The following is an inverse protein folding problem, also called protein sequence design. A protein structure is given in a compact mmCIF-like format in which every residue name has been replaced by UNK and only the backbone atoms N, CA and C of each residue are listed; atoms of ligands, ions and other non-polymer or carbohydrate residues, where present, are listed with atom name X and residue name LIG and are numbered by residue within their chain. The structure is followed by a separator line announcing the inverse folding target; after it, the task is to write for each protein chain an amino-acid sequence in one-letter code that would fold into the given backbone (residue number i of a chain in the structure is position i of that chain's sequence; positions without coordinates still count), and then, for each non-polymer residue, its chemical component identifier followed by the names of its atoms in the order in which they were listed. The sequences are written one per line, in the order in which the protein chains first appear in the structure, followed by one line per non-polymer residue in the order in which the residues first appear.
data_IF_627797847207
#
_entry.id   IF_627797847207
#
_cell.length_a   1.000
_cell.length_b   1.000
_cell.length_c   1.000
_cell.angle_alpha   90.00
_cell.angle_beta   90.00
_cell.angle_gamma   90.00
#
_symmetry.space_group_name_H-M   'P 1'
#
loop_
_entity.id
_entity.type
_entity.pdbx_description
1 polymer ?
#
# COMPACT_ATOMS: atom_id res chain seq x y z
N UNK A 1 -13.42 -9.06 35.72
CA UNK A 1 -14.49 -7.80 36.02
C UNK A 1 -15.39 -8.06 35.00
N UNK A 2 -16.64 -8.72 35.45
CA UNK A 2 -17.86 -8.74 34.05
C UNK A 2 -18.21 -7.01 33.99
N UNK A 3 -18.19 -7.21 32.54
CA UNK A 3 -18.99 -5.91 32.11
C UNK A 3 -20.50 -5.56 32.31
N UNK A 4 -20.63 -4.50 32.36
CA UNK A 4 -21.48 -3.73 33.05
C UNK A 4 -22.61 -3.59 31.38
N UNK A 5 -23.33 -4.24 31.72
CA UNK A 5 -23.89 -4.37 29.97
C UNK A 5 -25.00 -2.63 30.20
N UNK A 6 -24.79 -1.86 29.47
CA UNK A 6 -25.12 -0.61 29.33
C UNK A 6 -26.28 -0.57 28.24
N UNK A 7 -27.42 -0.99 29.42
CA UNK A 7 -28.97 -0.82 28.54
C UNK A 7 -29.37 0.79 27.81
N UNK A 8 -28.71 0.92 26.73
CA UNK A 8 -29.27 2.30 25.92
C UNK A 8 -31.10 2.21 26.53
N UNK A 9 -31.49 3.28 26.76
CA UNK A 9 -33.24 3.13 26.72
C UNK A 9 -33.98 3.47 25.58
N UNK A 10 -33.30 4.27 24.70
CA UNK A 10 -33.72 3.86 22.93
C UNK A 10 -33.00 3.57 22.13
N UNK A 11 -33.79 3.09 21.26
CA UNK A 11 -32.91 2.47 20.19
C UNK A 11 -32.38 3.85 19.45
N UNK A 12 -31.08 3.94 18.56
CA UNK A 12 -30.91 4.91 17.43
C UNK A 12 -31.46 4.87 16.60
N UNK A 13 -31.83 5.28 16.04
CA UNK A 13 -32.62 5.69 14.67
C UNK A 13 -31.78 5.56 13.23
N UNK A 14 -30.44 5.47 13.81
CA UNK A 14 -29.72 5.22 12.90
C UNK A 14 -28.16 5.17 12.90
N UNK A 15 -27.97 3.91 12.35
CA UNK A 15 -26.41 4.40 12.44
C UNK A 15 -25.44 3.76 10.95
N UNK A 16 -24.21 4.36 11.59
CA UNK A 16 -23.60 4.10 9.99
C UNK A 16 -22.00 3.34 10.33
N UNK A 17 -21.92 2.73 9.79
CA UNK A 17 -20.34 2.55 9.42
C UNK A 17 -19.20 2.70 8.70
N UNK A 18 -18.21 2.81 8.58
CA UNK A 18 -17.49 3.43 7.46
C UNK A 18 -16.40 2.23 7.63
N UNK A 19 -15.99 1.07 6.38
CA UNK A 19 -15.10 0.54 6.16
C UNK A 19 -14.02 0.54 5.35
N UNK A 20 -13.01 0.73 5.40
CA UNK A 20 -12.18 0.88 4.63
C UNK A 20 -11.28 -0.71 4.04
N UNK A 21 -11.19 -0.90 2.27
CA UNK A 21 -10.81 -2.36 1.77
C UNK A 21 -9.62 -1.84 1.11
N UNK A 22 -8.40 -2.25 1.42
CA UNK A 22 -7.28 -2.68 0.59
C UNK A 22 -7.52 -3.56 -0.77
N UNK A 23 -8.41 -3.01 -1.78
CA UNK A 23 -8.42 -3.68 -2.96
C UNK A 23 -7.29 -4.36 -3.61
N UNK A 24 -7.01 -5.42 -3.67
CA UNK A 24 -6.21 -6.12 -4.47
C UNK A 24 -5.62 -6.24 -6.05
N UNK A 25 -4.62 -6.11 -6.39
CA UNK A 25 -4.59 -5.90 -8.13
C UNK A 25 -5.52 -6.76 -8.73
N UNK A 26 -6.15 -6.79 -9.49
CA UNK A 26 -7.14 -7.33 -10.18
C UNK A 26 -8.51 -7.68 -10.01
N UNK A 27 -8.87 -7.00 -8.38
CA UNK A 27 -10.14 -6.85 -8.17
C UNK A 27 -10.45 -5.21 -8.19
N UNK A 28 -11.90 -5.09 -8.29
CA UNK A 28 -12.24 -3.71 -8.47
C UNK A 28 -13.06 -3.27 -7.33
N UNK A 29 -13.24 -1.92 -7.04
CA UNK A 29 -14.40 -1.60 -6.31
C UNK A 29 -15.74 -1.92 -6.57
N UNK A 30 -16.35 -2.36 -7.95
CA UNK A 30 -17.27 -2.55 -8.26
C UNK A 30 -17.33 -4.32 -7.42
N UNK A 31 -16.62 -4.61 -7.72
CA UNK A 31 -16.30 -6.85 -7.39
C UNK A 31 -16.51 -6.44 -5.19
N UNK A 32 -15.72 -5.31 -4.94
CA UNK A 32 -16.08 -5.09 -3.73
C UNK A 32 -17.54 -4.92 -2.70
N UNK A 33 -17.73 -3.69 -3.46
CA UNK A 33 -19.04 -3.17 -3.44
C UNK A 33 -20.14 -4.25 -3.59
N UNK A 34 -20.45 -4.98 -4.23
CA UNK A 34 -21.16 -6.31 -4.83
C UNK A 34 -20.95 -7.10 -3.84
N UNK A 35 -20.09 -7.84 -3.90
CA UNK A 35 -19.49 -8.73 -2.36
C UNK A 35 -20.07 -7.99 -1.27
N UNK A 36 -20.07 -6.70 -0.81
CA UNK A 36 -20.56 -6.41 0.81
C UNK A 36 -21.90 -5.64 0.74
N UNK A 37 -22.61 -5.62 -0.72
CA UNK A 37 -23.65 -5.82 -0.39
C UNK A 37 -24.80 -7.31 -0.55
N UNK A 38 -24.05 -7.82 -0.96
CA UNK A 38 -24.73 -9.67 -0.78
C UNK A 38 -24.49 -10.07 0.44
N UNK A 39 -23.45 -10.05 1.02
CA UNK A 39 -22.91 -10.50 2.80
C UNK A 39 -23.89 -9.56 3.37
N UNK A 40 -24.17 -8.17 3.39
CA UNK A 40 -25.25 -7.87 3.75
C UNK A 40 -27.24 -7.89 3.94
N UNK A 41 -27.06 -8.23 2.40
CA UNK A 41 -28.55 -8.66 2.26
C UNK A 41 -28.64 -10.27 3.10
N UNK A 42 -27.79 -10.95 3.04
CA UNK A 42 -27.58 -12.61 3.69
C UNK A 42 -27.68 -12.34 5.51
N UNK A 43 -27.06 -11.03 5.65
CA UNK A 43 -27.09 -11.07 7.09
C UNK A 43 -27.96 -10.30 7.72
N UNK A 44 -28.90 -9.80 7.04
CA UNK A 44 -29.28 -8.45 7.85
C UNK A 44 -31.02 -8.43 6.97
N UNK A 45 -31.23 -9.09 5.58
CA UNK A 45 -31.86 -9.12 4.70
C UNK A 45 -32.12 -7.52 4.08
N UNK A 46 -32.55 -8.25 3.10
CA UNK A 46 -32.68 -6.74 1.87
C UNK A 46 -32.92 -5.38 1.94
N UNK A 47 -32.43 -4.51 2.09
CA UNK A 47 -32.95 -3.42 1.41
C UNK A 47 -32.56 -2.64 3.40
N UNK A 48 -32.07 -3.47 3.97
CA UNK A 48 -31.82 -3.19 5.55
C UNK A 48 -30.51 -2.06 5.78
N UNK A 49 -29.79 -2.05 4.80
CA UNK A 49 -28.38 -1.24 4.90
C UNK A 49 -28.14 -0.89 3.65
N UNK A 50 -28.71 0.93 3.50
CA UNK A 50 -27.88 1.55 2.30
C UNK A 50 -25.97 1.77 2.56
N UNK A 51 -25.31 1.03 1.44
CA UNK A 51 -24.06 0.86 1.16
C UNK A 51 -23.94 1.98 0.15
N UNK A 52 -22.85 2.39 0.36
CA UNK A 52 -22.35 3.49 -0.94
C UNK A 52 -20.70 3.92 -1.06
N UNK A 53 -20.37 4.02 -2.07
CA UNK A 53 -18.73 4.47 -2.24
C UNK A 53 -18.52 5.74 -1.50
N UNK A 54 -17.62 5.86 -0.85
CA UNK A 54 -17.10 7.21 -0.53
C UNK A 54 -15.88 7.90 -1.44
N UNK A 55 -16.04 8.95 -1.78
CA UNK A 55 -14.92 9.97 -2.58
C UNK A 55 -14.04 9.76 -2.22
N UNK A 56 -13.13 9.45 -3.57
CA UNK A 56 -11.67 9.57 -3.47
C UNK A 56 -11.49 7.31 -3.17
N UNK A 57 -12.37 7.02 -3.41
CA UNK A 57 -12.08 5.58 -3.76
C UNK A 57 -11.49 5.37 -4.90
N UNK A 58 -10.40 4.10 -5.18
CA UNK A 58 -9.94 3.91 -6.54
C UNK A 58 -9.88 2.05 -6.12
N UNK A 59 -9.66 1.67 -7.62
CA UNK A 59 -9.39 0.45 -7.61
C UNK A 59 -7.63 -0.19 -7.05
N UNK A 60 -7.59 -1.31 -7.27
CA UNK A 60 -6.19 -1.88 -6.74
C UNK A 60 -5.30 -0.96 -7.88
N UNK A 61 -3.72 -0.74 -7.46
CA UNK A 61 -2.94 -0.53 -8.43
C UNK A 61 -2.14 -2.01 -9.06
N UNK A 62 -1.96 -1.09 -10.33
CA UNK A 62 -1.52 -2.42 -11.66
C UNK A 62 0.10 -3.13 -11.18
N UNK A 63 0.37 -4.32 -11.31
CA UNK A 63 1.54 -4.90 -10.96
C UNK A 63 2.77 -4.22 -12.01
N UNK A 64 3.58 -4.03 -10.99
CA UNK A 64 4.63 -3.73 -11.96
C UNK A 64 5.19 -4.38 -12.97
N UNK A 65 5.86 -4.56 -14.00
CA UNK A 65 6.69 -5.98 -14.80
C UNK A 65 8.03 -6.20 -14.33
N UNK A 66 8.33 -7.07 -13.38
CA UNK A 66 9.67 -7.72 -12.78
C UNK A 66 10.39 -8.17 -13.99
N UNK A 67 9.95 -8.62 -15.49
CA UNK A 67 11.00 -8.58 -16.35
C UNK A 67 11.17 -7.31 -16.75
N UNK A 68 11.49 -6.09 -16.58
CA UNK A 68 11.34 -4.75 -17.48
C UNK A 68 13.13 -4.40 -17.10
N UNK A 69 13.48 -3.58 -17.93
CA UNK A 69 15.02 -3.01 -17.95
C UNK A 69 15.05 -1.89 -16.48
N UNK A 70 13.92 -1.97 -16.08
CA UNK A 70 13.73 -0.45 -15.07
C UNK A 70 13.64 -1.50 -13.82
N UNK A 71 12.94 -2.48 -13.87
CA UNK A 71 13.11 -3.78 -12.92
C UNK A 71 14.66 -3.84 -12.79
N UNK A 72 15.14 -5.03 -13.27
CA UNK A 72 16.80 -5.03 -13.64
C UNK A 72 17.87 -4.32 -12.86
N UNK A 73 17.25 -2.73 -13.38
CA UNK A 73 18.20 -1.87 -13.08
C UNK A 73 17.70 -1.72 -11.41
N UNK A 74 16.73 -1.56 -10.84
CA UNK A 74 16.48 -1.67 -9.38
C UNK A 74 17.09 -3.01 -8.57
N UNK A 75 16.57 -4.06 -8.87
CA UNK A 75 17.37 -5.09 -8.58
C UNK A 75 19.25 -5.12 -8.24
N UNK A 76 19.42 -4.58 -9.89
CA UNK A 76 21.20 -4.92 -9.40
C UNK A 76 21.52 -3.13 -8.73
N UNK A 77 21.04 -2.42 -9.11
CA UNK A 77 21.60 -1.54 -8.01
C UNK A 77 21.31 -1.59 -6.36
N UNK A 78 19.83 -2.43 -5.97
CA UNK A 78 19.72 -2.98 -4.51
C UNK A 78 20.52 -3.93 -4.24
N UNK A 79 21.63 -5.04 -5.09
CA UNK A 79 22.48 -6.00 -4.98
C UNK A 79 24.02 -5.04 -4.99
N UNK A 80 23.73 -3.76 -5.53
CA UNK A 80 25.31 -3.12 -5.75
C UNK A 80 25.62 -2.29 -4.59
N UNK A 81 24.34 -1.77 -3.98
CA UNK A 81 24.60 -0.65 -2.66
C UNK A 81 24.05 -1.53 -1.26
N UNK A 82 23.56 -3.08 -1.29
CA UNK A 82 23.31 -3.56 -0.16
C UNK A 82 23.63 -5.10 -0.44
N UNK A 83 24.98 -5.31 -0.25
CA UNK A 83 25.69 -6.69 -0.68
C UNK A 83 24.83 -7.77 0.36
N UNK A 84 25.11 -8.99 -0.36
CA UNK A 84 24.15 -9.98 -0.07
C UNK A 84 23.06 -9.89 0.55
N UNK A 85 22.27 -8.74 0.08
CA UNK A 85 20.92 -8.84 -0.19
C UNK A 85 19.72 -9.98 -0.98
N UNK A 86 19.07 -10.41 -0.35
CA UNK A 86 18.13 -11.13 -1.72
C UNK A 86 16.71 -10.27 -2.01
N UNK A 87 16.39 -10.39 -3.14
CA UNK A 87 15.90 -9.22 -3.43
C UNK A 87 14.78 -9.95 -4.30
N UNK A 88 13.56 -9.96 -4.14
CA UNK A 88 12.39 -10.26 -4.35
C UNK A 88 11.04 -9.51 -4.37
N UNK A 89 10.06 -9.42 -5.52
CA UNK A 89 9.06 -8.72 -5.32
C UNK A 89 8.04 -9.32 -4.10
N UNK A 90 7.26 -8.11 -4.11
CA UNK A 90 5.94 -8.04 -2.74
C UNK A 90 5.15 -7.19 -3.10
N UNK A 91 4.15 -7.46 -2.80
CA UNK A 91 3.22 -6.95 -2.45
C UNK A 91 3.11 -5.47 -1.79
N UNK A 92 2.73 -4.20 -2.35
CA UNK A 92 2.86 -3.40 -1.32
C UNK A 92 1.17 -3.26 -0.77
N UNK A 93 0.71 -3.21 0.25
CA UNK A 93 -0.67 -3.10 0.69
C UNK A 93 -0.80 -1.78 1.02
N UNK A 94 0.12 -0.97 1.30
CA UNK A 94 -0.46 0.93 1.53
C UNK A 94 -0.41 1.88 0.46
N UNK A 95 -1.32 2.26 0.83
CA UNK A 95 -1.03 3.69 -0.43
C UNK A 95 0.13 4.88 -0.40
N UNK A 96 0.72 4.69 -1.46
CA UNK A 96 1.36 6.35 -1.26
C UNK A 96 1.25 7.17 -2.93
N UNK A 97 2.09 7.99 -2.88
CA UNK A 97 1.82 9.11 -3.61
C UNK A 97 2.34 8.43 -5.32
N UNK A 98 2.41 7.07 -5.28
CA UNK A 98 2.71 6.83 -6.44
C UNK A 98 1.74 6.55 -7.14
N UNK A 99 0.25 6.48 -6.85
CA UNK A 99 -0.97 6.43 -7.84
C UNK A 99 -0.72 8.10 -8.67
N UNK A 100 -0.22 8.95 -8.34
CA UNK A 100 -0.32 9.82 -9.39
C UNK A 100 0.60 9.96 -10.69
N UNK A 101 1.68 8.53 -10.36
CA UNK A 101 2.90 8.47 -11.40
C UNK A 101 1.69 7.29 -12.71
N UNK A 102 0.53 6.38 -12.19
CA UNK A 102 0.24 5.65 -12.71
C UNK A 102 -0.38 5.92 -14.01
N UNK A 103 -0.98 7.31 -14.57
CA UNK A 103 -0.94 7.73 -15.61
C UNK A 103 0.53 7.68 -16.56
N UNK A 104 1.21 8.11 -16.02
CA UNK A 104 2.56 8.57 -16.92
C UNK A 104 3.68 6.85 -17.49
N UNK A 105 3.37 6.06 -15.97
CA UNK A 105 4.57 4.88 -16.24
C UNK A 105 3.50 3.76 -15.72
N UNK A 106 3.73 2.64 -16.17
CA UNK A 106 3.43 1.07 -16.05
C UNK A 106 4.79 0.48 -15.03
N UNK A 107 5.93 1.18 -15.17
CA UNK A 107 6.57 0.80 -14.62
C UNK A 107 6.93 1.36 -12.86
N UNK A 108 6.02 1.28 -12.08
CA UNK A 108 6.25 2.12 -10.41
C UNK A 108 6.35 1.09 -9.54
N UNK A 109 7.99 0.87 -9.29
CA UNK A 109 8.37 0.26 -8.32
C UNK A 109 8.33 0.72 -6.74
N UNK A 110 7.31 -0.09 -5.21
CA UNK A 110 7.53 0.62 -4.60
C UNK A 110 8.85 0.57 -3.29
N UNK A 111 9.48 1.09 -3.33
CA UNK A 111 10.94 0.66 -2.82
C UNK A 111 11.57 1.83 -2.07
N UNK A 112 11.98 1.38 -0.61
CA UNK A 112 12.77 2.40 0.21
C UNK A 112 13.98 1.93 0.49
N UNK A 113 15.30 2.29 -0.03
CA UNK A 113 16.32 1.80 0.87
C UNK A 113 16.55 1.77 2.33
N UNK A 114 15.48 1.48 3.44
CA UNK A 114 15.61 1.57 4.78
C UNK A 114 15.88 0.22 5.21
N UNK A 115 16.99 0.26 5.69
CA UNK A 115 17.40 -1.14 6.82
C UNK A 115 16.44 -0.82 8.30
N UNK A 116 15.43 -1.62 8.30
CA UNK A 116 14.45 -1.99 9.64
C UNK A 116 14.47 -3.15 10.10
N UNK A 117 14.26 -3.41 11.27
CA UNK A 117 13.72 -4.39 12.08
C UNK A 117 12.58 -4.14 12.63
N UNK A 118 12.31 -5.38 13.03
CA UNK A 118 10.59 -5.18 13.69
C UNK A 118 10.44 -4.40 15.32
N UNK A 119 11.89 -3.85 15.79
CA UNK A 119 11.49 -2.69 16.63
C UNK A 119 11.11 -1.26 15.59
N UNK A 120 11.85 -1.45 15.10
CA UNK A 120 11.89 0.21 13.83
C UNK A 120 10.58 0.34 13.07
N UNK A 121 10.11 -1.06 12.84
CA UNK A 121 8.60 -1.22 11.71
C UNK A 121 7.55 -0.35 12.98
N UNK A 122 7.46 -0.33 14.35
CA UNK A 122 6.82 0.43 15.46
C UNK A 122 6.90 1.64 15.19
N UNK A 123 7.51 1.89 15.00
CA UNK A 123 8.02 3.86 14.87
C UNK A 123 7.58 3.85 13.73
N UNK A 124 7.32 3.24 12.42
CA UNK A 124 6.61 3.88 11.21
C UNK A 124 5.85 4.77 11.42
N UNK A 125 5.28 6.21 11.02
CA UNK A 125 4.46 7.15 11.35
C UNK A 125 4.03 7.59 12.66
N UNK A 126 4.86 6.66 13.77
CA UNK A 126 4.58 7.17 15.33
C UNK A 126 5.90 8.15 16.29
N UNK A 127 5.75 8.10 17.32
CA UNK A 127 6.94 8.69 18.04
C UNK A 127 8.52 7.67 17.78
N UNK A 128 9.17 9.08 17.83
CA UNK A 128 10.49 8.37 17.39
C UNK A 128 11.06 7.80 16.62
N UNK A 129 10.40 7.84 15.41
CA UNK A 129 10.80 7.73 13.85
C UNK A 129 11.75 7.92 14.01
N UNK A 130 13.04 7.04 13.24
CA UNK A 130 14.35 7.43 13.07
C UNK A 130 15.07 6.49 12.06
N UNK A 131 16.07 6.96 11.12
CA UNK A 131 16.95 6.50 10.04
C UNK A 131 18.55 6.33 11.12
N UNK A 132 19.30 5.35 10.86
CA UNK A 132 20.88 5.52 11.15
C UNK A 132 21.52 6.28 10.36
N UNK A 133 22.31 7.12 10.63
CA UNK A 133 23.68 7.86 9.55
C UNK A 133 23.90 6.98 8.77
N UNK A 134 24.55 5.75 8.90
CA UNK A 134 24.99 5.02 8.07
C UNK A 134 23.93 4.27 6.77
N UNK A 135 23.08 4.15 7.26
CA UNK A 135 21.87 4.06 5.88
C UNK A 135 21.39 5.18 5.73
N UNK A 136 21.27 5.62 5.59
CA UNK A 136 20.95 7.20 4.93
C UNK A 136 22.32 7.81 4.03
N UNK A 137 23.43 7.39 4.38
CA UNK A 137 24.60 7.03 3.37
C UNK A 137 24.32 6.30 1.89
N UNK A 138 23.54 5.08 2.55
CA UNK A 138 23.41 4.01 1.98
C UNK A 138 22.11 4.19 1.08
N UNK A 139 20.76 5.25 1.44
CA UNK A 139 20.01 5.43 0.72
C UNK A 139 20.74 6.47 -0.40
N UNK A 140 21.19 7.39 0.18
CA UNK A 140 22.10 8.47 -0.80
C UNK A 140 22.76 7.42 -1.69
N UNK A 141 23.31 6.67 -1.67
CA UNK A 141 24.53 5.88 -2.67
C UNK A 141 23.03 5.53 -3.49
N UNK A 142 22.14 4.60 -3.00
CA UNK A 142 21.25 4.21 -3.94
C UNK A 142 19.86 5.25 -4.87
N UNK A 143 20.06 6.31 -4.40
CA UNK A 143 19.35 6.86 -5.47
C UNK A 143 20.19 7.97 -6.40
N UNK A 144 21.51 8.75 -5.81
CA UNK A 144 22.38 8.33 -6.92
C UNK A 144 22.51 7.40 -8.04
N UNK A 145 23.08 6.13 -7.61
CA UNK A 145 23.03 5.55 -8.53
C UNK A 145 22.00 4.87 -9.71
N UNK A 146 20.38 4.95 -8.94
CA UNK A 146 19.36 4.82 -9.91
C UNK A 146 19.17 5.73 -10.78
N UNK A 147 19.35 7.44 -10.15
CA UNK A 147 19.15 8.33 -11.18
C UNK A 147 20.19 8.47 -12.51
N UNK A 148 21.60 8.47 -11.80
CA UNK A 148 22.84 7.97 -12.69
C UNK A 148 22.44 7.00 -13.69
N UNK A 149 22.60 5.83 -13.79
CA UNK A 149 22.27 4.61 -14.76
C UNK A 149 20.76 4.51 -15.18
N UNK A 150 19.45 5.05 -15.08
CA UNK A 150 18.16 5.58 -15.52
C UNK A 150 18.72 6.73 -16.55
N UNK A 151 19.13 7.90 -16.00
CA UNK A 151 19.48 8.83 -17.21
C UNK A 151 20.41 8.15 -18.14
N UNK A 152 20.94 7.34 -18.26
CA UNK A 152 21.76 6.69 -19.49
C UNK A 152 20.72 5.93 -20.15
N UNK A 153 19.68 5.06 -20.13
CA UNK A 153 19.05 4.30 -20.47
C UNK A 153 17.82 5.59 -21.66
N UNK A 154 18.06 5.06 -22.79
CA UNK A 154 17.22 5.48 -24.09
C UNK A 154 16.42 5.87 -23.54
N UNK A 155 15.49 7.04 -24.00
CA UNK A 155 14.08 7.58 -24.52
C UNK A 155 13.38 6.48 -24.39
N UNK A 156 12.27 5.96 -23.77
CA UNK A 156 11.20 5.36 -24.31
C UNK A 156 10.14 5.85 -25.59
#
# INVERSE_FOLDING_TARGET
NAGQEVTVPFTPGRADATVDFRILPGDTQAQVLDHVKTELAQALGEGKVAVQVLPGAKDGSKVAPTGSSQYQLMNRTIREVFPGTLVAPGLMVAATDSVHYEPLSDHIFKFSPVRANAEDLKRFHGTNERLSTSNYAEALRFYHRVLSEGAKAPAL
#
